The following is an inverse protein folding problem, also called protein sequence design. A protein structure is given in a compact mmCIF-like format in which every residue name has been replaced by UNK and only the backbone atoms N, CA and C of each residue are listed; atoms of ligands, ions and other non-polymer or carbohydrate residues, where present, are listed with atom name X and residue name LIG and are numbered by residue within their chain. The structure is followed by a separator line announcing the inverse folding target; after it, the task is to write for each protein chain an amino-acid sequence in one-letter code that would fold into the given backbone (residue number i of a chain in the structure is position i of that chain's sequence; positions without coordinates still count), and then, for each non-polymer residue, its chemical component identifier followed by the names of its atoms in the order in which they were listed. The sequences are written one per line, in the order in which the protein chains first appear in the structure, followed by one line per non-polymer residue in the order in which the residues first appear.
data_IF_112665607191
#
_entry.id   IF_112665607191
#
_cell.length_a   1.000
_cell.length_b   1.000
_cell.length_c   1.000
_cell.angle_alpha   90.00
_cell.angle_beta   90.00
_cell.angle_gamma   90.00
#
_symmetry.space_group_name_H-M   'P 1'
#
loop_
_entity.id
_entity.type
_entity.pdbx_description
1 polymer ?
#
# COMPACT_ATOMS: atom_id res chain seq x y z
N UNK A 1 21.18 17.37 15.74
CA UNK A 1 19.78 17.24 16.04
C UNK A 1 19.43 17.05 15.01
N UNK A 2 18.29 16.86 14.59
CA UNK A 2 18.20 16.85 12.99
C UNK A 2 16.92 18.36 12.56
N UNK A 3 15.94 17.50 13.63
CA UNK A 3 14.79 18.28 13.89
C UNK A 3 13.65 17.82 15.10
N UNK A 4 12.45 19.02 15.60
CA UNK A 4 11.93 18.32 16.54
C UNK A 4 10.57 19.23 15.85
N UNK A 5 9.28 18.45 16.27
CA UNK A 5 8.00 18.91 16.39
C UNK A 5 7.26 18.43 17.44
N UNK A 6 6.49 19.12 18.04
CA UNK A 6 5.02 18.97 18.78
C UNK A 6 3.85 18.27 18.20
N UNK A 7 3.62 17.31 19.02
CA UNK A 7 2.33 16.87 18.30
C UNK A 7 1.02 17.87 18.16
N UNK A 8 0.09 17.40 17.37
CA UNK A 8 -0.99 18.13 17.14
C UNK A 8 -0.79 19.55 17.23
N UNK A 9 0.14 19.99 16.88
CA UNK A 9 0.49 21.46 17.01
C UNK A 9 1.16 21.93 15.86
N UNK A 10 1.22 23.51 15.71
CA UNK A 10 1.56 24.11 14.01
C UNK A 10 3.22 24.00 14.19
N UNK A 11 3.98 23.88 15.29
CA UNK A 11 5.34 24.36 15.79
C UNK A 11 6.37 23.23 15.22
N UNK A 12 7.24 22.78 14.59
CA UNK A 12 8.05 22.47 14.31
C UNK A 12 9.32 23.60 13.73
N UNK A 13 10.96 22.65 14.00
CA UNK A 13 11.68 23.51 14.22
C UNK A 13 12.99 22.77 13.84
N UNK A 14 13.77 23.22 12.76
CA UNK A 14 14.73 22.90 11.94
C UNK A 14 15.79 23.18 12.22
N UNK A 15 17.16 22.36 12.15
CA UNK A 15 18.31 23.11 12.01
C UNK A 15 18.79 23.81 10.78
N UNK A 16 19.85 24.60 10.43
CA UNK A 16 20.20 25.00 9.24
C UNK A 16 19.86 24.36 8.37
N UNK A 17 20.53 23.28 8.45
CA UNK A 17 20.75 22.24 7.17
C UNK A 17 19.45 21.59 6.47
N UNK A 18 18.61 20.98 8.09
CA UNK A 18 17.65 19.79 7.99
C UNK A 18 16.30 21.02 7.30
N UNK A 19 16.79 22.28 7.23
CA UNK A 19 15.37 22.98 6.99
C UNK A 19 15.46 23.06 5.51
N UNK A 20 16.37 22.06 4.79
CA UNK A 20 16.11 22.29 3.39
C UNK A 20 15.95 21.27 2.42
N UNK A 21 15.44 20.15 3.81
CA UNK A 21 15.15 19.00 3.01
C UNK A 21 14.01 18.46 3.22
N UNK A 22 13.36 17.94 1.99
CA UNK A 22 11.81 17.92 2.60
C UNK A 22 11.52 17.01 3.32
N UNK A 23 12.08 15.50 2.87
CA UNK A 23 12.17 14.18 3.65
C UNK A 23 11.66 14.69 5.24
N UNK A 24 12.43 15.70 5.97
CA UNK A 24 12.32 16.05 7.35
C UNK A 24 11.54 17.38 7.23
N UNK A 25 11.37 17.88 6.65
CA UNK A 25 10.28 18.91 7.02
C UNK A 25 8.37 17.98 6.78
N UNK A 26 8.58 16.67 6.13
CA UNK A 26 7.51 15.83 5.98
C UNK A 26 7.39 15.28 7.12
N UNK A 27 8.48 14.43 7.67
CA UNK A 27 8.25 13.73 9.15
C UNK A 27 7.71 14.88 10.44
N UNK A 28 8.51 16.71 10.36
CA UNK A 28 7.82 17.08 11.50
C UNK A 28 6.68 17.39 10.82
N UNK A 29 6.23 17.94 9.71
CA UNK A 29 4.55 18.20 9.50
C UNK A 29 4.06 16.97 9.80
N UNK A 30 4.10 15.95 9.74
CA UNK A 30 3.80 14.22 10.02
C UNK A 30 3.10 14.19 11.75
N UNK A 31 4.03 15.32 12.40
CA UNK A 31 4.10 15.33 13.81
C UNK A 31 2.78 16.49 13.78
N UNK A 32 3.06 17.37 13.72
CA UNK A 32 2.19 18.18 13.67
C UNK A 32 0.60 18.58 13.60
N UNK A 33 0.59 16.89 12.62
CA UNK A 33 -0.69 16.18 12.00
C UNK A 33 -1.40 15.06 12.94
N UNK A 34 -0.33 14.78 14.11
CA UNK A 34 -0.81 13.62 14.89
C UNK A 34 0.10 12.53 14.63
N UNK A 35 1.32 11.97 14.11
CA UNK A 35 1.24 10.72 13.25
C UNK A 35 2.75 10.96 14.44
N UNK A 36 2.83 9.29 14.50
CA UNK A 36 4.06 8.93 15.36
C UNK A 36 5.11 8.76 14.26
N UNK A 37 5.86 8.07 14.91
CA UNK A 37 7.23 7.35 14.22
C UNK A 37 6.99 5.78 13.59
N UNK A 38 6.94 5.81 12.68
CA UNK A 38 7.09 4.32 11.81
C UNK A 38 8.42 3.33 11.77
N UNK A 39 7.95 2.19 12.43
CA UNK A 39 9.56 1.55 12.36
C UNK A 39 8.84 0.34 12.01
N UNK A 40 10.09 -0.46 11.97
CA UNK A 40 9.89 -1.64 11.33
C UNK A 40 10.61 -3.33 12.50
N UNK A 41 8.96 -4.72 12.62
CA UNK A 41 9.07 -5.28 13.29
C UNK A 41 10.59 -5.78 13.60
N UNK A 42 11.53 -5.82 14.36
CA UNK A 42 12.67 -6.39 14.60
C UNK A 42 13.60 -6.01 14.41
N UNK A 43 13.13 -4.70 14.14
CA UNK A 43 14.40 -3.42 14.20
C UNK A 43 14.31 -2.22 15.11
N UNK A 44 14.06 -0.98 14.27
CA UNK A 44 14.22 0.36 15.00
C UNK A 44 12.92 0.93 14.99
N UNK A 45 12.37 2.04 15.45
CA UNK A 45 11.31 2.86 15.95
C UNK A 45 11.03 3.92 14.47
N UNK A 46 12.22 3.78 13.37
CA UNK A 46 11.96 4.64 11.91
C UNK A 46 12.57 3.91 10.96
N UNK A 47 12.76 2.96 10.77
CA UNK A 47 13.36 1.52 9.95
C UNK A 47 11.72 1.46 9.08
N UNK A 48 10.58 1.65 8.96
CA UNK A 48 9.56 1.77 8.23
C UNK A 48 9.59 2.72 6.94
N UNK A 49 10.38 2.66 6.14
CA UNK A 49 11.07 3.20 4.76
C UNK A 49 10.06 3.22 3.84
N UNK A 50 8.43 2.22 4.00
CA UNK A 50 7.54 2.96 3.44
C UNK A 50 6.93 3.87 3.22
N UNK A 51 6.92 4.86 3.87
CA UNK A 51 6.49 6.69 4.00
C UNK A 51 7.23 7.31 4.79
N UNK A 52 6.51 8.58 4.71
CA UNK A 52 7.40 10.00 5.47
C UNK A 52 7.80 9.85 7.06
N UNK A 53 6.83 9.05 7.58
CA UNK A 53 7.31 8.81 9.42
C UNK A 53 8.33 7.93 9.72
N UNK A 54 9.72 7.78 8.35
CA UNK A 54 10.87 6.73 8.69
C UNK A 54 11.68 7.96 9.30
N UNK A 55 12.96 7.20 9.21
CA UNK A 55 14.21 8.01 8.78
C UNK A 55 14.09 9.28 7.72
N UNK A 56 14.77 10.37 8.06
CA UNK A 56 14.84 12.20 7.20
C UNK A 56 16.44 11.74 6.68
N UNK A 57 16.40 11.91 5.55
CA UNK A 57 17.65 12.03 4.30
C UNK A 57 18.08 13.74 4.10
N UNK A 58 19.48 13.42 3.94
CA UNK A 58 20.18 15.05 3.43
C UNK A 58 20.10 15.01 2.09
N UNK A 59 19.04 14.24 1.37
CA UNK A 59 19.12 14.61 -0.38
C UNK A 59 17.88 15.72 -0.99
N UNK A 60 18.33 16.74 -1.71
CA UNK A 60 17.14 17.47 -2.01
C UNK A 60 16.24 16.90 -3.12
N UNK A 61 14.84 17.17 -2.80
CA UNK A 61 13.64 16.77 -3.31
C UNK A 61 13.24 15.18 -2.92
N UNK A 62 13.99 14.65 -1.75
CA UNK A 62 13.91 13.29 -1.79
C UNK A 62 14.11 12.40 -0.89
N UNK A 63 13.25 11.29 -0.15
CA UNK A 63 12.49 10.17 -0.92
C UNK A 63 11.24 11.09 -1.44
N UNK A 64 10.47 10.90 -2.55
CA UNK A 64 8.92 11.11 -2.46
C UNK A 64 8.64 9.86 -1.98
N UNK A 65 7.74 9.94 -1.49
CA UNK A 65 6.89 8.85 -0.26
C UNK A 65 6.03 9.72 0.38
N UNK A 66 4.76 8.88 0.23
CA UNK A 66 3.69 9.23 1.45
C UNK A 66 3.48 9.34 2.38
N UNK A 67 2.38 9.19 3.25
CA UNK A 67 2.69 8.40 4.54
C UNK A 67 2.11 7.13 4.17
N UNK A 68 2.43 6.36 5.23
CA UNK A 68 2.06 4.55 4.94
C UNK A 68 0.84 4.58 5.13
N UNK A 69 -0.08 3.63 5.05
CA UNK A 69 -1.31 3.27 4.74
C UNK A 69 -1.99 3.44 6.32
N UNK A 70 -1.22 3.05 7.39
CA UNK A 70 -1.78 3.24 9.20
C UNK A 70 -1.80 5.18 9.01
N UNK A 71 -0.75 5.65 8.86
CA UNK A 71 -1.36 6.86 9.13
C UNK A 71 -2.24 7.41 8.00
N UNK A 72 -2.02 7.26 6.79
CA UNK A 72 -3.23 7.16 5.57
C UNK A 72 -4.48 7.14 6.18
N UNK A 73 -4.61 6.11 6.68
CA UNK A 73 -5.93 5.82 7.38
C UNK A 73 -6.42 7.05 8.62
N UNK A 74 -5.79 7.14 9.60
CA UNK A 74 -5.27 7.89 10.62
C UNK A 74 -5.54 9.77 9.77
N UNK A 75 -5.26 9.93 8.84
CA UNK A 75 -5.51 11.33 8.41
C UNK A 75 -7.08 11.54 8.15
N UNK A 76 -7.43 10.77 7.57
CA UNK A 76 -9.05 10.70 6.72
C UNK A 76 -8.79 11.42 5.48
N UNK A 77 -7.97 11.80 4.81
CA UNK A 77 -7.78 12.24 3.91
C UNK A 77 -8.33 11.42 2.14
N UNK A 78 -8.52 10.37 2.85
CA UNK A 78 -9.31 9.61 1.27
C UNK A 78 -10.69 9.06 1.70
N UNK A 79 -11.56 10.14 2.05
CA UNK A 79 -13.28 9.52 1.71
C UNK A 79 -13.58 8.92 0.55
N UNK A 80 -14.36 7.57 1.32
CA UNK A 80 -14.88 6.41 0.99
C UNK A 80 -13.87 5.48 0.30
N UNK A 81 -12.67 5.93 0.38
CA UNK A 81 -11.89 4.62 -0.31
C UNK A 81 -10.81 4.05 1.33
N UNK A 82 -11.52 4.26 2.51
CA UNK A 82 -10.64 3.67 3.70
C UNK A 82 -12.25 2.86 3.87
N UNK A 83 -11.87 1.41 4.74
CA UNK A 83 -12.99 0.71 5.20
C UNK A 83 -12.06 -0.26 6.74
N UNK A 84 -13.27 -0.81 7.65
CA UNK A 84 -12.88 -1.21 8.63
C UNK A 84 -13.83 -2.61 9.01
N UNK A 85 -13.03 -3.59 8.89
CA UNK A 85 -13.89 -4.92 8.98
C UNK A 85 -13.12 -5.51 10.55
N UNK A 86 -13.94 -6.39 11.33
CA UNK A 86 -13.89 -7.54 12.14
C UNK A 86 -13.38 -8.62 11.60
N UNK A 87 -12.03 -8.72 11.17
CA UNK A 87 -11.87 -10.48 10.10
C UNK A 87 -11.86 -11.61 10.92
N UNK A 88 -12.20 -11.56 12.32
CA UNK A 88 -12.83 -12.56 13.20
C UNK A 88 -14.40 -13.38 12.35
N UNK A 89 -14.92 -12.38 12.20
CA UNK A 89 -16.14 -11.80 11.45
C UNK A 89 -17.03 -12.55 10.10
N UNK A 90 -15.80 -12.67 9.63
CA UNK A 90 -16.09 -12.60 7.80
C UNK A 90 -17.00 -13.59 7.55
N UNK A 91 -18.16 -12.83 6.63
CA UNK A 91 -19.00 -13.74 5.98
C UNK A 91 -18.62 -14.89 5.02
N UNK A 92 -18.92 -15.80 5.38
CA UNK A 92 -18.12 -17.27 4.67
C UNK A 92 -16.63 -17.42 4.85
N UNK A 93 -16.45 -16.77 5.57
CA UNK A 93 -14.89 -16.91 6.30
C UNK A 93 -14.03 -16.26 5.60
N UNK A 94 -14.16 -15.08 4.57
CA UNK A 94 -13.23 -14.90 3.62
C UNK A 94 -13.98 -13.53 3.22
N UNK A 95 -13.06 -12.36 2.83
CA UNK A 95 -14.00 -11.25 1.76
C UNK A 95 -12.99 -11.43 1.12
N UNK A 96 -12.58 -10.18 0.12
CA UNK A 96 -12.19 -9.60 -1.04
C UNK A 96 -12.07 -8.55 -0.84
N UNK A 97 -10.83 -7.98 -1.51
CA UNK A 97 -10.39 -6.15 -1.45
C UNK A 97 -9.63 -5.80 -2.24
N UNK A 98 -10.36 -4.98 -3.33
CA UNK A 98 -9.18 -4.16 -4.08
C UNK A 98 -8.37 -3.13 -3.19
N UNK A 99 -7.38 -2.67 -3.63
CA UNK A 99 -6.32 -2.08 -2.69
C UNK A 99 -6.42 -0.98 -4.00
N UNK A 100 -6.08 0.55 -3.78
CA UNK A 100 -5.51 1.62 -4.78
C UNK A 100 -4.37 1.77 -4.06
N UNK A 101 -3.16 2.33 -5.20
CA UNK A 101 -2.20 3.22 -4.61
C UNK A 101 -2.75 4.52 -4.16
N UNK A 102 -2.07 4.96 -2.91
CA UNK A 102 -2.09 6.30 -2.65
C UNK A 102 -2.29 6.81 -3.73
N UNK A 103 -1.21 7.26 -4.60
CA UNK A 103 -0.90 7.59 -5.73
C UNK A 103 -1.99 8.19 -6.87
N UNK A 104 -3.00 7.04 -6.79
CA UNK A 104 -4.32 6.22 -7.91
C UNK A 104 -5.39 6.79 -7.26
N UNK A 105 -5.10 7.66 -5.78
CA UNK A 105 -6.35 7.51 -4.73
C UNK A 105 -7.44 9.26 -6.09
N UNK A 106 -8.54 8.63 -6.33
CA UNK A 106 -9.71 9.38 -7.18
C UNK A 106 -10.61 8.71 -6.44
N UNK A 107 -11.75 9.81 -5.96
CA UNK A 107 -12.56 9.67 -4.69
C UNK A 107 -14.18 8.80 -5.65
N UNK A 108 -13.57 8.78 -6.95
CA UNK A 108 -14.76 8.20 -7.97
C UNK A 108 -14.57 6.96 -8.09
N UNK A 109 -13.37 6.76 -8.09
CA UNK A 109 -12.84 5.18 -8.13
C UNK A 109 -13.35 3.62 -7.30
N UNK A 110 -13.65 2.43 -7.58
CA UNK A 110 -13.96 1.75 -7.12
C UNK A 110 -12.17 1.09 -6.30
N UNK A 111 -12.45 0.39 -4.69
CA UNK A 111 -11.38 0.05 -4.12
C UNK A 111 -11.02 1.10 -2.99
N UNK A 112 -10.26 0.33 -1.81
CA UNK A 112 -9.57 1.23 -0.79
C UNK A 112 -8.32 1.58 -0.68
N UNK A 113 -7.68 2.82 -0.41
CA UNK A 113 -6.64 3.19 0.02
C UNK A 113 -5.72 2.52 1.26
N UNK A 114 -7.05 2.10 2.32
CA UNK A 114 -6.09 1.12 3.53
C UNK A 114 -7.34 0.25 4.01
N UNK A 115 -7.37 -0.48 3.70
CA UNK A 115 -8.00 -1.58 4.65
C UNK A 115 -7.69 -2.02 6.34
N UNK A 116 -8.39 -1.43 7.42
CA UNK A 116 -8.32 -1.46 8.90
C UNK A 116 -8.53 -3.11 9.19
N UNK A 117 -8.13 -3.89 9.62
CA UNK A 117 -8.41 -5.22 10.33
C UNK A 117 -8.54 -4.64 12.07
N UNK A 118 -9.88 -4.51 12.75
CA UNK A 118 -9.84 -4.31 14.07
C UNK A 118 -9.70 -5.44 14.76
N UNK A 119 -8.37 -5.43 15.82
CA UNK A 119 -8.01 -6.40 16.35
C UNK A 119 -8.45 -5.98 18.24
N UNK A 120 -7.95 -4.88 18.55
CA UNK A 120 -8.29 -4.54 19.66
C UNK A 120 -9.51 -2.99 20.22
N UNK A 121 -10.34 -2.75 19.23
CA UNK A 121 -10.89 -1.93 19.45
C UNK A 121 -10.04 -0.48 20.18
N UNK A 122 -11.25 0.62 20.74
CA UNK A 122 -10.83 1.84 21.43
C UNK A 122 -10.18 1.34 22.95
N UNK A 123 -8.91 0.25 22.96
CA UNK A 123 -8.39 -0.03 24.27
C UNK A 123 -7.18 0.53 24.90
N UNK A 124 -7.23 0.09 26.60
CA UNK A 124 -5.74 0.77 26.42
C UNK A 124 -4.44 -0.29 26.02
N UNK A 125 -3.87 0.07 24.92
CA UNK A 125 -2.46 -0.80 24.78
C UNK A 125 -3.17 -1.72 23.74
N UNK A 126 -4.16 -1.24 22.92
CA UNK A 126 -4.21 -2.16 21.75
C UNK A 126 -3.99 -1.59 20.53
N UNK A 127 -3.91 -2.70 19.89
CA UNK A 127 -3.70 -2.19 18.02
C UNK A 127 -4.24 -2.43 17.50
N UNK A 128 -4.17 -1.58 15.89
CA UNK A 128 -5.13 -2.22 14.63
C UNK A 128 -3.99 -2.47 13.48
N UNK A 129 -4.55 -3.38 12.49
CA UNK A 129 -3.79 -3.93 11.41
C UNK A 129 -4.11 -2.82 10.17
N UNK A 130 -3.29 -2.55 9.25
CA UNK A 130 -3.78 -1.78 8.05
C UNK A 130 -3.33 -2.34 6.57
N UNK A 131 -3.83 -2.71 6.04
CA UNK A 131 -3.59 -3.27 4.86
C UNK A 131 -3.60 -2.00 3.72
N UNK A 132 -2.55 -1.91 3.03
CA UNK A 132 -2.42 -0.95 1.64
C UNK A 132 -1.91 -1.25 1.15
N UNK A 133 -1.85 -0.55 -0.54
CA UNK A 133 -0.77 -0.90 -2.00
C UNK A 133 -0.09 0.48 -2.02
N UNK A 134 1.45 0.09 -1.97
CA UNK A 134 2.16 0.58 -2.10
C UNK A 134 3.30 0.59 -3.48
N UNK A 135 2.09 1.62 -4.65
CA UNK A 135 2.04 2.05 -6.02
C UNK A 135 3.69 2.48 -5.56
N UNK A 136 4.65 2.55 -6.48
CA UNK A 136 6.00 3.39 -6.56
C UNK A 136 6.22 4.31 -7.83
N UNK A 137 5.33 5.10 -7.95
CA UNK A 137 5.14 6.15 -8.91
C UNK A 137 4.78 7.63 -8.34
N UNK A 138 5.30 8.47 -8.46
CA UNK A 138 4.63 10.23 -9.25
C UNK A 138 5.75 10.21 -7.35
N UNK A 139 4.59 10.81 -6.70
CA UNK A 139 4.99 11.07 -5.39
C UNK A 139 5.42 10.36 -4.39
N UNK A 140 5.27 9.12 -4.92
CA UNK A 140 5.76 7.87 -4.26
C UNK A 140 6.85 7.27 -4.56
N UNK A 141 7.15 7.84 -5.49
CA UNK A 141 8.34 6.37 -6.90
C UNK A 141 9.59 6.38 -5.73
N UNK A 142 9.67 7.08 -4.90
CA UNK A 142 11.21 6.34 -4.10
C UNK A 142 11.10 5.94 -3.04
N UNK A 143 9.85 5.06 -2.63
CA UNK A 143 9.45 3.99 -1.37
C UNK A 143 10.59 3.22 -1.54
N UNK A 144 11.29 2.91 -0.78
CA UNK A 144 12.20 2.10 -0.85
C UNK A 144 12.15 0.86 -0.04
N UNK A 145 11.44 0.44 0.57
CA UNK A 145 10.63 -0.85 1.15
C UNK A 145 9.30 -1.41 0.72
N UNK A 146 8.96 -2.26 -0.18
CA UNK A 146 8.05 -3.04 -0.70
C UNK A 146 7.26 -1.89 -1.70
N UNK A 147 8.17 -1.44 -2.51
CA UNK A 147 8.02 -1.20 -3.66
C UNK A 147 6.77 -1.91 -4.86
N UNK A 148 5.73 -1.37 -4.89
CA UNK A 148 4.63 -2.19 -5.67
C UNK A 148 4.43 -3.43 -4.87
N UNK A 149 3.97 -3.10 -3.75
CA UNK A 149 4.04 -4.58 -3.15
C UNK A 149 2.70 -3.48 -2.01
N UNK A 150 2.15 -4.76 -1.66
CA UNK A 150 0.70 -4.72 -0.59
C UNK A 150 1.85 -4.56 1.18
N UNK A 151 1.53 -4.01 2.03
CA UNK A 151 1.81 -3.47 2.92
C UNK A 151 0.83 -4.00 4.34
N UNK A 152 1.32 -5.08 5.33
CA UNK A 152 0.62 -5.03 6.22
C UNK A 152 1.11 -4.09 7.55
N UNK A 153 1.37 -3.04 8.13
CA UNK A 153 1.19 -2.60 9.15
C UNK A 153 0.30 -2.28 10.18
N UNK A 154 0.70 -2.68 11.62
CA UNK A 154 0.16 -2.60 12.97
C UNK A 154 0.27 -1.36 13.73
N UNK A 155 -0.83 -0.37 13.92
CA UNK A 155 -0.42 0.44 14.66
C UNK A 155 -0.79 0.95 16.11
N UNK A 156 -0.31 1.47 16.84
CA UNK A 156 -0.95 1.15 18.59
C UNK A 156 -2.10 1.82 18.07
N UNK A 157 -2.72 1.90 19.68
CA UNK A 157 -3.95 2.73 19.75
C UNK A 157 -3.24 3.72 21.18
N UNK A 158 -2.44 4.37 21.18
CA UNK A 158 -2.44 4.76 22.31
C UNK A 158 -2.88 6.19 23.08
N UNK A 159 -3.41 6.00 24.31
CA UNK A 159 -4.20 6.54 25.13
C UNK A 159 -6.02 6.03 24.74
N UNK A 160 -6.53 4.66 24.55
CA UNK A 160 -7.16 4.57 23.55
C UNK A 160 -7.58 5.14 22.36
N UNK A 161 -7.29 5.60 22.05
CA UNK A 161 -7.40 6.50 20.43
C UNK A 161 -6.96 5.89 19.25
N UNK A 162 -7.90 5.12 18.29
CA UNK A 162 -7.61 4.51 17.35
C UNK A 162 -7.19 5.14 16.32
N UNK A 163 -7.83 6.20 16.17
CA UNK A 163 -7.27 7.82 15.09
C UNK A 163 -6.39 8.39 15.74
N UNK A 164 -6.42 8.43 17.11
CA UNK A 164 -5.26 9.42 17.38
C UNK A 164 -3.66 8.80 17.20
N UNK A 165 -2.80 9.57 17.59
CA UNK A 165 -1.10 9.56 18.26
C UNK A 165 -1.14 7.76 17.98
N UNK A 166 0.03 7.08 17.49
CA UNK A 166 0.20 6.22 17.85
C UNK A 166 1.25 5.59 16.50
N UNK A 167 2.42 4.81 17.45
CA UNK A 167 3.53 4.00 16.66
C UNK A 167 2.95 3.19 15.21
N UNK A 168 3.37 3.01 14.37
CA UNK A 168 3.65 2.27 13.28
C UNK A 168 4.46 1.08 13.40
N UNK A 169 4.15 -0.31 13.25
CA UNK A 169 5.32 -1.67 12.52
C UNK A 169 4.92 -1.77 11.64
N UNK A 170 5.22 -2.06 10.48
CA UNK A 170 5.77 -2.36 9.39
C UNK A 170 6.10 -4.13 9.97
N UNK A 171 4.94 -4.89 9.15
CA UNK A 171 5.12 -6.39 10.03
C UNK A 171 5.44 -7.14 8.40
N UNK A 172 4.91 -7.07 7.40
CA UNK A 172 5.77 -7.28 6.61
C UNK A 172 4.94 -6.54 4.84
N UNK A 173 5.40 -6.99 3.83
CA UNK A 173 5.14 -6.68 2.39
C UNK A 173 5.27 -7.74 1.99
N UNK A 174 4.10 -7.68 0.62
CA UNK A 174 3.50 -9.07 -0.03
C UNK A 174 3.67 -8.71 -1.20
N UNK A 175 4.39 -9.68 -2.14
CA UNK A 175 4.32 -9.42 -3.99
C UNK A 175 2.77 -10.17 -4.07
N UNK A 176 2.35 -10.36 -5.23
CA UNK A 176 1.86 -11.56 -5.44
C UNK A 176 1.55 -12.48 -5.12
N UNK A 177 0.84 -13.33 -5.29
CA UNK A 177 0.45 -14.59 -4.82
C UNK A 177 1.35 -15.14 -3.14
N UNK A 178 1.67 -14.24 -2.66
CA UNK A 178 2.27 -14.31 -1.01
C UNK A 178 0.91 -13.97 -0.50
N UNK A 179 0.99 -14.88 1.05
CA UNK A 179 0.30 -14.56 2.05
C UNK A 179 1.11 -14.16 3.48
N UNK A 180 0.64 -13.16 4.25
CA UNK A 180 0.80 -13.15 5.57
C UNK A 180 -0.44 -13.59 6.27
N UNK A 181 0.02 -14.82 7.59
CA UNK A 181 -0.69 -14.76 8.67
C UNK A 181 -0.30 -14.19 10.18
N UNK A 182 -1.51 -13.91 10.56
CA UNK A 182 -1.33 -13.05 12.28
C UNK A 182 -2.59 -13.43 12.85
N UNK A 183 -2.52 -13.27 14.02
CA UNK A 183 -2.91 -14.22 15.04
C UNK A 183 -3.65 -13.42 15.54
N UNK A 184 -5.40 -13.14 15.32
CA UNK A 184 -6.31 -12.54 16.29
C UNK A 184 -6.98 -13.19 17.71
N UNK A 185 -6.42 -12.64 18.71
CA UNK A 185 -6.78 -13.58 19.94
C UNK A 185 -7.64 -14.88 19.73
N UNK A 186 -6.21 -15.83 19.04
CA UNK A 186 -6.38 -16.89 18.63
C UNK A 186 -7.10 -17.66 18.14
N UNK A 187 -7.33 -16.59 16.84
CA UNK A 187 -8.14 -16.83 15.35
C UNK A 187 -6.93 -16.30 14.75
N UNK A 188 -6.46 -17.47 13.43
CA UNK A 188 -5.57 -17.14 12.35
C UNK A 188 -6.54 -16.36 11.08
N UNK A 189 -5.76 -14.63 11.00
CA UNK A 189 -6.40 -13.93 9.93
C UNK A 189 -4.70 -14.01 8.61
N UNK A 190 -5.47 -14.50 7.55
CA UNK A 190 -4.62 -14.57 6.17
C UNK A 190 -4.63 -13.41 5.04
N UNK A 191 -3.56 -12.36 5.04
CA UNK A 191 -3.77 -11.46 4.17
C UNK A 191 -3.12 -12.16 2.65
N UNK A 192 -3.97 -12.47 1.66
CA UNK A 192 -3.24 -13.19 0.53
C UNK A 192 -3.32 -12.25 -0.60
N UNK A 193 -2.33 -11.69 -1.27
CA UNK A 193 -2.06 -11.11 -2.50
C UNK A 193 -2.67 -11.70 -3.84
N UNK A 194 -4.20 -11.86 -4.35
CA UNK A 194 -4.57 -12.87 -5.51
C UNK A 194 -3.87 -12.37 -6.78
N UNK A 195 -3.63 -10.55 -6.70
CA UNK A 195 -3.22 -9.94 -8.33
C UNK A 195 -2.20 -8.86 -7.96
N UNK A 196 -1.95 -8.50 -8.74
CA UNK A 196 -1.11 -7.04 -8.92
C UNK A 196 -1.11 -6.69 -10.27
N UNK A 197 -1.72 -5.29 -10.52
CA UNK A 197 -1.61 -4.84 -12.07
C UNK A 197 -0.94 -3.46 -11.72
N UNK A 198 -0.65 -2.54 -13.01
CA UNK A 198 -0.28 -1.57 -13.17
C UNK A 198 -0.54 -0.02 -12.16
N UNK A 199 -1.94 -0.59 -11.45
CA UNK A 199 -2.60 0.42 -10.93
C UNK A 199 -3.24 -0.33 -9.75
N UNK A 200 -3.67 -1.05 -9.60
CA UNK A 200 -4.26 -1.77 -7.95
C UNK A 200 -4.03 -3.00 -7.94
N UNK A 201 -3.99 -3.61 -6.33
CA UNK A 201 -3.44 -4.86 -5.84
C UNK A 201 -5.09 -5.24 -5.46
N UNK A 202 -5.11 -7.04 -5.87
CA UNK A 202 -6.36 -7.31 -5.38
C UNK A 202 -5.73 -8.56 -4.22
N UNK A 203 -6.66 -8.17 -2.92
CA UNK A 203 -6.47 -9.41 -1.43
C UNK A 203 -8.06 -9.76 -1.27
N UNK A 204 -7.00 -11.16 -0.41
CA UNK A 204 -8.53 -11.69 -0.06
C UNK A 204 -7.93 -12.09 1.68
N UNK A 205 -9.12 -11.23 2.13
CA UNK A 205 -8.71 -11.73 3.76
C UNK A 205 -9.18 -12.53 4.16
N UNK A 206 -8.52 -13.94 4.55
CA UNK A 206 -9.49 -14.95 5.16
C UNK A 206 -9.41 -14.91 6.86
N UNK A 207 -10.92 -15.24 7.70
CA UNK A 207 -10.65 -14.94 8.78
C UNK A 207 -11.99 -15.55 9.59
N UNK A 208 -11.72 -15.80 10.79
CA UNK A 208 -13.24 -16.69 11.51
C UNK A 208 -13.34 -17.91 11.41
N UNK A 209 -14.56 -18.98 11.70
CA UNK A 209 -14.72 -19.71 11.37
C UNK A 209 -14.75 -20.40 10.03
N UNK A 210 -14.36 -20.99 9.14
CA UNK A 210 -14.24 -21.29 7.63
C UNK A 210 -15.78 -22.03 8.11
N UNK A 211 -17.15 -21.96 7.22
CA UNK A 211 -17.80 -22.94 6.82
C UNK A 211 -17.78 -24.19 7.25
N UNK A 212 -17.74 -24.84 8.23
CA UNK A 212 -18.03 -26.53 8.15
C UNK A 212 -19.03 -26.75 7.03
N UNK A 213 -18.33 -26.51 5.75
CA UNK A 213 -19.33 -27.22 4.84
C UNK A 213 -18.19 -28.25 3.94
N UNK A 214 -17.51 -29.09 4.50
CA UNK A 214 -17.85 -30.93 3.88
C UNK A 214 -18.86 -32.01 4.60
N UNK A 215 -19.69 -32.33 4.32
CA UNK A 215 -20.28 -33.08 4.81
C UNK A 215 -19.42 -34.21 4.09
N UNK A 216 -18.67 -35.11 5.96
CA UNK A 216 -18.58 -35.63 5.80
C UNK A 216 -19.09 -37.32 5.04
N UNK A 217 -18.05 -37.52 4.06
CA UNK A 217 -18.51 -38.81 2.99
C UNK A 217 -18.03 -39.54 3.89
N UNK A 218 -19.22 -40.39 4.49
CA UNK A 218 -18.84 -41.86 5.19
C UNK A 218 -18.38 -42.81 4.58
N UNK A 219 -17.35 -43.46 5.13
CA UNK A 219 -15.97 -44.29 4.88
C UNK A 219 -17.03 -45.25 3.62
N UNK A 220 -16.17 -45.57 2.66
CA UNK A 220 -16.88 -46.56 1.53
C UNK A 220 -16.92 -47.82 2.47
N UNK A 221 -18.19 -48.34 2.84
CA UNK A 221 -18.39 -50.04 3.92
C UNK A 221 -18.10 -51.20 2.72
N UNK A 222 -17.85 -52.07 2.90
CA UNK A 222 -17.40 -53.23 1.94
C UNK A 222 -17.67 -53.22 0.55
N UNK A 223 -16.43 -53.44 -0.24
CA UNK A 223 -16.74 -54.82 -0.99
C UNK A 223 -17.91 -55.39 -1.80
N UNK A 224 -19.28 -55.06 -2.35
CA UNK A 224 -20.12 -56.36 -3.22
C UNK A 224 -19.02 -56.86 -4.15
N UNK A 225 -18.69 -58.53 -3.55
CA UNK A 225 -18.50 -58.99 -4.83
C UNK A 225 -19.47 -59.52 -5.84
N UNK A 226 -19.76 -59.16 -6.72
CA UNK A 226 -20.89 -60.06 -7.71
C UNK A 226 -20.30 -59.58 -8.90
N UNK A 227 -19.64 -60.77 -9.48
CA UNK A 227 -19.12 -61.13 -11.14
C UNK A 227 -20.48 -60.38 -11.92
N UNK A 228 -20.60 -60.00 -12.91
CA UNK A 228 -21.52 -59.76 -14.10
C UNK A 228 -20.57 -61.03 -14.71
N UNK A 229 -21.68 -62.21 -15.37
CA UNK A 229 -21.51 -63.06 -16.50
C UNK A 229 -22.65 -61.98 -17.47
N UNK A 230 -22.01 -61.40 -18.23
CA UNK A 230 -22.73 -61.50 -19.89
C UNK A 230 -21.64 -61.08 -20.89
N UNK A 231 -21.17 -61.57 -21.46
CA UNK A 231 -20.39 -61.24 -22.93
C UNK A 231 -20.90 -60.90 -23.64
N UNK A 232 -20.38 -59.54 -24.38
CA UNK A 232 -20.96 -58.59 -25.61
C UNK A 232 -20.74 -59.45 -26.82
N UNK A 233 -21.50 -60.07 -27.90
CA UNK A 233 -21.19 -60.58 -28.85
C UNK A 233 -21.77 -59.44 -29.80
N UNK A 234 -20.40 -58.41 -29.99
CA UNK A 234 -20.59 -57.73 -31.55
C UNK A 234 -18.98 -57.12 -31.72
N UNK A 235 -18.51 -57.62 -32.84
CA UNK A 235 -17.33 -57.05 -33.18
C UNK A 235 -17.55 -56.01 -34.57
N UNK A 236 -17.05 -54.51 -33.85
CA UNK A 236 -16.86 -53.57 -34.73
C UNK A 236 -15.21 -53.92 -35.53
N UNK A 237 -15.38 -54.04 -37.15
CA UNK A 237 -14.37 -54.04 -37.96
C UNK A 237 -14.43 -53.01 -38.38
N UNK A 238 -13.16 -51.99 -38.21
CA UNK A 238 -12.63 -51.49 -38.58
C UNK A 238 -11.04 -51.44 -38.73
N UNK A 239 -10.70 -51.27 -40.48
CA UNK A 239 -9.04 -51.31 -40.81
C UNK A 239 -8.59 -50.46 -40.37
N UNK A 240 -7.33 -50.89 -39.62
CA UNK A 240 -6.42 -49.68 -39.61
C UNK A 240 -5.29 -48.60 -40.38
N UNK A 241 -5.05 -47.48 -40.14
CA UNK A 241 -4.07 -47.03 -41.62
C UNK A 241 -2.71 -47.65 -41.45
N UNK A 242 -2.13 -48.08 -42.58
CA UNK A 242 -0.84 -48.63 -42.48
C UNK A 242 0.41 -47.59 -41.81
N UNK A 243 1.12 -48.75 -41.58
CA UNK A 243 2.61 -48.23 -41.15
C UNK A 243 3.75 -47.58 -42.02
N UNK A 244 4.24 -46.64 -41.43
CA UNK A 244 5.07 -45.84 -42.37
C UNK A 244 6.38 -46.87 -42.39
N UNK A 245 6.89 -47.13 -43.62
CA UNK A 245 7.93 -48.40 -43.98
C UNK A 245 9.57 -47.57 -44.08
N UNK A 246 10.13 -46.50 -43.62
CA UNK A 246 11.72 -45.85 -43.64
C UNK A 246 12.15 -45.77 -42.55
N UNK A 247 13.24 -46.80 -42.49
CA UNK A 247 14.47 -46.18 -41.85
C UNK A 247 15.43 -45.28 -41.75
N UNK A 248 15.38 -44.25 -40.56
CA UNK A 248 16.22 -43.11 -41.01
C UNK A 248 17.49 -43.44 -40.99
N UNK A 249 18.09 -42.73 -42.23
CA UNK A 249 19.39 -42.59 -42.32
C UNK A 249 20.33 -41.81 -42.26
N UNK A 250 21.24 -42.38 -41.61
CA UNK A 250 23.04 -42.17 -41.28
C UNK A 250 23.04 -40.84 -40.03
N UNK A 251 24.24 -40.54 -39.13
CA UNK A 251 24.27 -39.58 -38.06
C UNK A 251 24.64 -38.28 -38.70
N UNK A 252 24.69 -37.02 -38.20
CA UNK A 252 25.69 -35.93 -38.98
C UNK A 252 26.94 -36.06 -38.39
N UNK A 253 27.95 -36.30 -39.27
CA UNK A 253 29.15 -36.27 -38.74
C UNK A 253 29.89 -35.18 -39.21
N UNK A 254 30.05 -33.70 -38.60
CA UNK A 254 31.05 -32.12 -38.69
C UNK A 254 30.60 -32.03 -37.27
N UNK A 255 31.55 -31.59 -36.56
CA UNK A 255 31.98 -30.96 -35.59
C UNK A 255 32.33 -29.13 -36.11
N UNK A 256 31.68 -28.75 -36.00
CA UNK A 256 32.28 -26.71 -36.11
C UNK A 256 33.37 -26.74 -35.40
N UNK A 257 34.52 -26.29 -35.97
CA UNK A 257 35.62 -25.72 -35.12
C UNK A 257 35.57 -24.29 -35.72
N UNK A 258 34.67 -23.03 -35.23
CA UNK A 258 34.88 -21.90 -35.53
C UNK A 258 35.10 -20.80 -34.20
N UNK A 259 36.19 -20.52 -33.39
CA UNK A 259 35.65 -19.44 -32.95
C UNK A 259 35.61 -18.00 -33.67
N UNK A 260 34.31 -16.95 -34.01
CA UNK A 260 34.51 -15.49 -33.82
C UNK A 260 35.43 -14.88 -33.47
N UNK A 261 36.29 -14.29 -34.27
CA UNK A 261 37.01 -12.92 -34.09
C UNK A 261 36.36 -12.06 -34.90
N UNK A 262 36.84 -10.74 -34.54
CA UNK A 262 36.95 -9.47 -35.24
C UNK A 262 35.74 -8.86 -34.99
N UNK A 263 35.67 -7.76 -34.48
CA UNK A 263 34.70 -6.78 -34.22
C UNK A 263 33.90 -6.08 -35.30
N UNK A 264 32.66 -5.65 -36.06
CA UNK A 264 32.10 -5.28 -36.69
C UNK A 264 32.37 -3.76 -37.11
N UNK A 265 33.26 -2.84 -37.33
CA UNK A 265 33.11 -1.54 -37.67
C UNK A 265 32.76 -1.86 -38.84
N UNK A 266 31.58 -1.37 -38.65
CA UNK A 266 30.92 -0.24 -40.12
C UNK A 266 29.55 0.19 -39.78
N UNK A 267 29.86 1.76 -40.27
CA UNK A 267 28.77 2.77 -39.61
C UNK A 267 27.27 2.73 -40.69
N UNK A 268 26.41 3.17 -40.27
CA UNK A 268 25.26 2.93 -40.60
C UNK A 268 25.35 4.50 -41.36
N UNK A 269 25.12 4.57 -42.62
CA UNK A 269 24.82 5.34 -43.63
C UNK A 269 23.09 4.98 -44.18
N UNK A 270 22.17 5.57 -43.44
CA UNK A 270 20.66 5.66 -43.89
C UNK A 270 20.41 6.84 -43.60
N UNK A 271 20.17 7.69 -44.06
CA UNK A 271 19.52 9.38 -43.43
C UNK A 271 17.75 8.98 -43.47
N UNK A 272 17.09 9.18 -42.44
CA UNK A 272 15.26 8.81 -42.82
C UNK A 272 14.77 10.06 -43.44
N UNK A 273 14.57 10.04 -44.72
CA UNK A 273 13.66 11.50 -45.23
C UNK A 273 12.31 10.98 -44.99
N UNK A 274 11.79 10.96 -44.25
CA UNK A 274 10.47 11.66 -43.85
C UNK A 274 10.25 12.82 -42.72
N UNK A 275 9.71 13.89 -43.67
CA UNK A 275 9.64 15.18 -43.10
C UNK A 275 8.03 14.55 -42.53
N UNK A 276 7.34 15.02 -41.68
CA UNK A 276 6.06 15.12 -40.90
C UNK A 276 5.57 16.46 -41.65
N UNK A 277 4.76 16.13 -42.54
CA UNK A 277 3.48 17.22 -42.65
C UNK A 277 2.40 16.95 -41.98
N UNK A 278 2.38 17.94 -40.35
CA UNK A 278 1.31 18.16 -40.49
C UNK A 278 1.27 19.39 -39.50
N UNK A 279 0.83 20.33 -40.28
CA UNK A 279 0.57 22.00 -39.33
C UNK A 279 -0.66 21.80 -38.41
N UNK A 280 -0.17 21.99 -37.11
CA UNK A 280 -1.31 22.11 -36.22
C UNK A 280 -1.99 23.46 -36.47
N UNK A 281 -3.43 23.16 -37.20
CA UNK A 281 -4.36 24.62 -37.21
C UNK A 281 -5.19 24.63 -35.88
N UNK A 282 -5.03 25.58 -34.64
CA UNK A 282 -6.05 26.23 -34.01
C UNK A 282 -5.32 26.98 -32.96
N UNK A 283 -5.73 28.33 -33.24
CA UNK A 283 -5.39 29.34 -32.66
C UNK A 283 -6.20 29.16 -31.11
N UNK A 284 -5.61 29.15 -30.11
CA UNK A 284 -6.26 29.13 -28.63
C UNK A 284 -6.61 31.06 -28.52
N UNK A 285 -7.57 31.84 -28.51
CA UNK A 285 -7.74 33.19 -28.77
C UNK A 285 -9.44 32.90 -27.33
N UNK A 286 -8.41 32.84 -26.33
CA UNK A 286 -8.92 33.48 -25.18
C UNK A 286 -8.19 34.21 -23.87
N UNK A 287 -8.20 35.27 -23.92
CA UNK A 287 -7.32 36.00 -23.00
C UNK A 287 -8.23 36.11 -21.52
N UNK A 288 -7.92 35.42 -20.60
CA UNK A 288 -8.39 35.20 -19.17
C UNK A 288 -8.77 37.21 -18.89
N UNK A 289 -9.39 37.63 -18.57
CA UNK A 289 -9.91 38.83 -18.16
C UNK A 289 -10.72 38.68 -17.13
N UNK A 290 -10.31 38.54 -15.98
CA UNK A 290 -10.75 38.59 -14.60
C UNK A 290 -9.79 38.79 -13.81
N UNK A 291 -9.29 40.49 -13.46
CA UNK A 291 -9.12 40.87 -11.90
C UNK A 291 -9.84 40.62 -10.77
N UNK A 292 -9.40 39.97 -9.46
CA UNK A 292 -10.47 39.54 -8.53
C UNK A 292 -10.20 41.05 -7.59
N UNK A 293 -10.97 41.74 -7.44
CA UNK A 293 -11.27 43.20 -6.75
C UNK A 293 -12.33 42.81 -5.45
N UNK A 294 -12.05 41.85 -4.57
CA UNK A 294 -12.34 41.44 -3.27
C UNK A 294 -10.89 41.65 -2.38
N UNK A 295 -10.83 43.09 -1.98
CA UNK A 295 -10.02 43.21 -0.51
C UNK A 295 -10.57 43.21 0.12
N UNK A 296 -10.59 41.79 1.89
CA UNK A 296 -11.01 41.29 2.40
C UNK A 296 -11.27 42.16 3.56
N UNK A 297 -12.67 43.00 3.92
CA UNK A 297 -12.55 44.04 4.70
C UNK A 297 -12.65 43.23 5.82
N UNK A 298 -12.24 43.59 7.13
CA UNK A 298 -12.17 42.75 8.36
C UNK A 298 -13.15 43.41 9.07
N UNK A 299 -14.05 43.32 10.03
CA UNK A 299 -14.97 44.18 10.97
C UNK A 299 -14.07 44.05 12.00
N UNK A 300 -13.70 45.55 12.53
CA UNK A 300 -13.54 45.80 13.54
C UNK A 300 -13.66 45.45 14.78
N UNK A 301 -13.69 44.28 16.26
CA UNK A 301 -14.08 43.94 17.40
C UNK A 301 -14.75 45.21 17.64
N UNK A 302 -16.20 44.76 18.26
CA UNK A 302 -16.64 46.18 19.15
C UNK A 302 -15.61 46.27 20.43
N UNK A 303 -15.37 47.62 20.99
CA UNK A 303 -14.89 48.04 21.91
C UNK A 303 -16.72 47.99 22.92
N UNK A 304 -15.78 46.72 24.02
CA UNK A 304 -16.78 46.47 25.60
C UNK A 304 -15.88 46.90 26.34
N UNK A 305 -15.88 48.36 26.62
CA UNK A 305 -15.85 49.03 28.10
C UNK A 305 -16.48 47.80 28.88
N UNK A 306 -16.05 47.17 30.07
CA UNK A 306 -16.27 46.92 31.28
C UNK A 306 -15.11 46.56 31.85
N UNK A 307 -14.17 47.22 32.84
CA UNK A 307 -13.37 46.56 33.63
C UNK A 307 -13.99 45.46 34.63
N UNK A 308 -13.39 44.05 35.08
CA UNK A 308 -13.98 43.04 35.45
C UNK A 308 -12.88 42.95 36.98
N UNK A 309 -13.40 43.75 38.08
CA UNK A 309 -12.53 43.27 39.29
C UNK A 309 -12.75 42.41 39.75
N UNK A 310 -12.15 40.87 39.59
CA UNK A 310 -12.45 39.70 39.99
C UNK A 310 -10.96 39.38 40.33
N UNK A 311 -10.06 39.36 41.90
CA UNK A 311 -8.82 39.15 42.44
C UNK A 311 -9.09 37.46 41.83
N UNK A 312 -7.46 37.06 41.40
CA UNK A 312 -7.23 35.67 41.33
C UNK A 312 -7.14 34.80 42.46
N UNK A 313 -8.65 33.74 42.20
CA UNK A 313 -8.32 32.26 42.72
C UNK A 313 -7.34 31.40 41.77
N UNK A 314 -6.09 30.75 42.44
CA UNK A 314 -5.29 30.06 41.95
C UNK A 314 -6.19 29.10 41.16
N UNK A 315 -6.01 29.30 39.98
CA UNK A 315 -6.32 27.74 39.09
C UNK A 315 -5.17 26.74 38.99
N UNK A 316 -5.44 25.52 39.51
CA UNK A 316 -4.60 24.52 39.33
C UNK A 316 -3.93 24.32 37.80
N UNK A 317 -2.70 24.87 37.72
CA UNK A 317 -2.15 24.54 36.67
C UNK A 317 -2.07 22.42 35.81
N UNK A 318 -3.28 22.10 35.66
CA UNK A 318 -3.11 20.70 34.76
C UNK A 318 -1.71 21.28 33.87
N UNK A 319 -0.71 20.89 33.99
CA UNK A 319 -0.18 20.35 33.14
C UNK A 319 -0.65 20.09 31.55
N UNK A 320 -0.91 20.47 30.71
CA UNK A 320 -0.89 19.48 29.54
C UNK A 320 0.63 19.19 28.89
N UNK A 321 1.30 18.18 29.17
CA UNK A 321 2.65 17.98 28.69
C UNK A 321 2.36 17.87 27.02
N UNK A 322 2.64 18.83 26.54
CA UNK A 322 2.79 18.85 24.89
C UNK A 322 3.99 17.66 24.72
N UNK A 323 3.74 17.00 24.22
CA UNK A 323 4.20 15.77 23.88
C UNK A 323 5.15 16.36 22.52
N UNK A 324 6.51 15.95 22.56
CA UNK A 324 7.97 16.33 22.10
C UNK A 324 7.98 15.48 21.25
N UNK A 325 7.94 15.09 20.10
CA UNK A 325 9.03 14.35 19.64
C UNK A 325 10.13 14.77 19.21
N UNK A 326 11.29 14.50 18.54
CA UNK A 326 12.57 14.57 18.51
C UNK A 326 12.80 13.81 17.60
N UNK A 327 13.87 14.10 16.56
CA UNK A 327 14.33 13.36 15.17
C UNK A 327 16.02 13.73 15.43
N UNK A 328 16.65 12.59 15.99
CA UNK A 328 18.10 12.14 16.41
C UNK A 328 19.36 12.24 14.87
#
# INVERSE_FOLDING_TARGET
WIAFAYVNHHLSVYNNEWCGFVSAQMHEVGHNLGLAHSGKTGDDEYSDTTGAMSYSYSEDDWPKVCFNNAKSHQLGWYPGATTEIDPRSLPGGSQDYKLNGVVDYNPTNDGYVSVRLDHSGQTTDGYDYYIGYNRATGINENTRTGEDMVHVVQKINERNDRDGYGQSWLMTTLSQDQAYTMDFDGTDVTVTVTSINDADAMITITGGTAPTSTPATPPPTATPTATPTATPTHMPTVPGPPTPTVPPTDPPTANPTATPTSNPTATPTANPTATPTATPTSNPTATPTATPTHTPTVPAPPTSTAAPTVKPTKAAKTKSEKKRARMY
#
